data_IF_166549210237
#
_entry.id   IF_166549210237
#
_cell.length_a   1.000
_cell.length_b   1.000
_cell.length_c   1.000
_cell.angle_alpha   90.00
_cell.angle_beta   90.00
_cell.angle_gamma   90.00
#
_symmetry.space_group_name_H-M   'P 1'
#
loop_
_entity.id
_entity.type
_entity.pdbx_description
1 polymer ?
#
# COMPACT_ATOMS: atom_id res chain seq x y z
N UNK A 1 -10.71 1.64 17.83
CA UNK A 1 -11.36 2.96 17.68
C UNK A 1 -12.62 2.32 16.93
N UNK A 2 -13.98 3.50 17.14
CA UNK A 2 -14.73 3.37 16.80
C UNK A 2 -14.82 3.69 15.32
N UNK A 3 -14.02 3.83 14.24
CA UNK A 3 -14.00 4.05 13.16
C UNK A 3 -13.04 2.79 12.17
N UNK A 4 -12.80 1.99 12.85
CA UNK A 4 -12.34 0.55 12.43
C UNK A 4 -13.02 0.00 11.50
N UNK A 5 -14.01 -0.63 12.03
CA UNK A 5 -15.16 -1.24 11.04
C UNK A 5 -15.30 -0.21 9.77
N UNK A 6 -15.76 0.80 10.23
CA UNK A 6 -15.89 1.83 8.61
C UNK A 6 -14.51 1.60 7.41
N UNK A 7 -13.36 2.02 8.52
CA UNK A 7 -12.62 1.86 7.52
C UNK A 7 -12.38 0.56 6.93
N UNK A 8 -12.35 -0.30 7.27
CA UNK A 8 -12.25 -2.21 7.24
C UNK A 8 -13.18 -1.68 6.07
N UNK A 9 -14.39 -1.48 5.75
CA UNK A 9 -15.42 -1.60 4.96
C UNK A 9 -15.27 -0.81 3.64
N UNK A 10 -14.17 0.40 3.90
CA UNK A 10 -14.14 1.53 2.89
C UNK A 10 -12.98 0.74 2.33
N UNK A 11 -11.68 0.15 2.57
CA UNK A 11 -10.50 -0.57 1.94
C UNK A 11 -11.12 -1.77 0.95
N UNK A 12 -12.06 -2.59 1.83
CA UNK A 12 -12.74 -3.85 0.73
C UNK A 12 -13.33 -3.61 -0.12
N UNK A 13 -14.12 -2.34 -0.02
CA UNK A 13 -14.70 -1.72 -1.46
C UNK A 13 -13.83 -1.14 -1.83
N UNK A 14 -12.87 -0.79 -1.66
CA UNK A 14 -11.48 -0.01 -3.00
C UNK A 14 -10.86 -0.95 -3.37
N UNK A 15 -10.59 -2.30 -2.72
CA UNK A 15 -9.83 -3.27 -3.17
C UNK A 15 -10.65 -3.92 -4.51
N UNK A 16 -11.95 -4.45 -4.00
CA UNK A 16 -12.62 -4.82 -4.88
C UNK A 16 -13.04 -4.11 -6.20
N UNK A 17 -12.95 -2.66 -6.15
CA UNK A 17 -13.02 -2.22 -7.24
C UNK A 17 -12.18 -1.83 -8.19
N UNK A 18 -11.18 -1.83 -7.55
CA UNK A 18 -9.74 -1.52 -8.47
C UNK A 18 -9.01 -2.83 -9.04
N UNK A 19 -9.28 -4.37 -8.35
CA UNK A 19 -8.95 -5.80 -8.52
C UNK A 19 -9.99 -5.65 -9.84
N UNK A 20 -11.33 -5.60 -9.74
CA UNK A 20 -12.11 -5.61 -11.17
C UNK A 20 -11.85 -4.48 -12.57
N UNK A 21 -11.57 -3.79 -11.89
CA UNK A 21 -11.06 -2.68 -13.02
C UNK A 21 -9.61 -3.42 -13.67
N UNK A 22 -8.66 -3.95 -12.64
CA UNK A 22 -7.31 -4.22 -13.34
C UNK A 22 -6.29 -2.71 -12.95
N UNK A 23 -6.70 -2.13 -11.99
CA UNK A 23 -5.89 -0.62 -11.96
C UNK A 23 -5.08 -1.02 -10.51
N UNK A 24 -5.21 -2.33 -9.74
CA UNK A 24 -4.38 -2.02 -8.24
C UNK A 24 -3.29 -2.63 -8.90
N UNK A 25 -2.60 -2.12 -7.68
CA UNK A 25 -1.23 -2.90 -7.46
C UNK A 25 -0.35 -2.63 -6.22
N UNK A 26 -0.33 -3.62 -6.04
CA UNK A 26 0.55 -4.10 -4.65
C UNK A 26 2.21 -4.07 -4.63
N UNK A 27 2.56 -3.52 -3.72
CA UNK A 27 4.38 -3.99 -3.44
C UNK A 27 4.09 -5.09 -2.36
N UNK A 28 5.25 -5.74 -2.64
CA UNK A 28 5.35 -6.80 -1.67
C UNK A 28 6.28 -6.61 -0.05
N UNK A 29 6.27 -5.18 -0.21
CA UNK A 29 6.18 -4.97 1.25
C UNK A 29 5.02 -4.41 2.01
N UNK A 30 4.12 -4.27 0.97
CA UNK A 30 2.78 -4.18 1.82
C UNK A 30 1.96 -5.52 2.10
N UNK A 31 2.57 -6.49 1.35
CA UNK A 31 2.16 -7.85 1.55
C UNK A 31 3.02 -8.54 3.03
N UNK A 32 4.05 -8.02 3.16
CA UNK A 32 5.06 -8.31 4.64
C UNK A 32 4.35 -7.34 5.56
N UNK A 33 3.96 -6.55 5.36
CA UNK A 33 3.17 -5.70 6.58
C UNK A 33 1.88 -6.08 7.00
N UNK A 34 1.01 -6.66 5.70
CA UNK A 34 0.20 -7.45 6.01
C UNK A 34 -0.13 -8.44 7.08
N UNK A 35 0.88 -9.42 6.34
CA UNK A 35 1.33 -10.18 7.43
C UNK A 35 1.75 -10.67 8.67
N UNK A 36 2.38 -9.47 8.68
CA UNK A 36 2.98 -9.06 10.07
C UNK A 36 1.84 -8.68 11.16
N UNK A 37 1.10 -7.61 10.59
CA UNK A 37 0.21 -7.04 11.33
C UNK A 37 -0.78 -8.47 11.48
N UNK A 38 -1.30 -8.89 11.01
CA UNK A 38 -2.32 -10.37 10.81
C UNK A 38 -2.02 -11.19 11.78
N UNK A 39 -0.45 -11.52 11.96
CA UNK A 39 -0.67 -12.63 13.24
C UNK A 39 0.04 -11.98 14.68
N UNK A 40 0.47 -10.70 14.45
CA UNK A 40 0.73 -9.85 15.76
C UNK A 40 0.02 -8.68 16.12
N UNK A 41 -1.06 -8.15 15.79
CA UNK A 41 -1.92 -7.66 16.18
C UNK A 41 -3.60 -7.70 16.29
N UNK A 42 -3.62 -8.49 14.91
CA UNK A 42 -5.43 -9.04 14.65
C UNK A 42 -5.20 -10.62 15.08
N UNK A 43 -3.89 -11.40 15.21
CA UNK A 43 -3.84 -12.49 15.70
C UNK A 43 -5.02 -13.48 14.87
N UNK A 44 -5.12 -13.35 13.60
CA UNK A 44 -5.49 -14.29 12.81
C UNK A 44 -4.93 -15.73 12.50
N UNK A 45 -6.25 -16.71 12.85
CA UNK A 45 -5.52 -18.04 12.02
C UNK A 45 -4.48 -18.10 11.24
N UNK A 46 -3.22 -18.16 11.35
CA UNK A 46 -2.39 -18.89 9.79
C UNK A 46 -3.29 -19.42 8.02
N UNK A 47 -4.11 -20.59 8.60
CA UNK A 47 -5.28 -20.69 7.16
C UNK A 47 -5.58 -19.32 6.54
N UNK A 48 -5.93 -18.66 7.24
CA UNK A 48 -7.03 -17.20 6.91
C UNK A 48 -5.66 -16.17 6.41
N UNK A 49 -5.05 -16.34 7.26
CA UNK A 49 -3.77 -15.48 6.19
C UNK A 49 -3.27 -15.79 5.13
N UNK A 50 -3.09 -16.89 4.89
CA UNK A 50 -2.50 -17.57 4.04
C UNK A 50 -3.71 -17.88 3.22
N UNK A 51 -4.67 -17.86 3.31
CA UNK A 51 -6.12 -17.34 2.08
C UNK A 51 -6.09 -16.05 1.44
N UNK A 52 -5.75 -14.72 2.33
CA UNK A 52 -5.71 -13.68 2.31
C UNK A 52 -4.57 -13.43 1.34
N UNK A 53 -3.35 -13.42 1.79
CA UNK A 53 -2.62 -13.53 1.17
C UNK A 53 -2.53 -14.13 -0.52
N UNK A 54 -3.22 -15.33 -0.96
CA UNK A 54 -3.00 -15.94 -1.79
C UNK A 54 -3.73 -15.20 -2.28
N UNK A 55 -5.38 -14.08 -2.38
CA UNK A 55 -6.12 -13.63 -2.95
C UNK A 55 -5.08 -12.29 -3.29
N UNK A 56 -4.35 -11.48 -2.25
CA UNK A 56 -3.49 -10.70 -2.59
C UNK A 56 -2.67 -10.62 -3.83
N UNK A 57 -1.88 -11.37 -3.78
CA UNK A 57 -1.05 -12.33 -4.37
C UNK A 57 -1.71 -12.15 -5.79
N UNK A 58 -2.89 -12.08 -6.37
CA UNK A 58 -3.84 -11.94 -7.84
C UNK A 58 -3.35 -10.69 -7.78
N UNK A 59 -3.36 -9.44 -7.55
CA UNK A 59 -2.69 -7.79 -7.80
C UNK A 59 -1.29 -7.75 -8.21
N UNK A 60 -1.37 -7.27 -9.54
CA UNK A 60 -0.54 -6.96 -9.97
C UNK A 60 1.14 -6.28 -9.20
N UNK A 61 1.83 -7.06 -9.07
CA UNK A 61 2.80 -6.62 -7.81
C UNK A 61 4.35 -6.12 -8.31
N UNK A 62 4.50 -5.60 -7.33
CA UNK A 62 6.02 -4.93 -7.40
C UNK A 62 7.06 -5.20 -6.23
N UNK A 63 7.87 -5.97 -7.27
CA UNK A 63 8.91 -6.55 -6.15
C UNK A 63 10.10 -5.29 -5.52
N UNK A 64 10.44 -5.36 -3.91
CA UNK A 64 11.39 -4.63 -3.37
C UNK A 64 13.07 -5.13 -4.21
N UNK A 65 13.08 -4.24 -5.08
CA UNK A 65 14.19 -4.59 -5.73
C UNK A 65 15.36 -3.39 -5.49
N UNK A 66 16.34 -3.61 -5.55
CA UNK A 66 17.55 -2.78 -4.90
C UNK A 66 17.23 -1.34 -5.83
N UNK A 67 16.85 -1.12 -7.51
CA UNK A 67 16.42 -0.16 -7.93
C UNK A 67 15.63 0.81 -6.87
N UNK A 68 14.23 -0.38 -6.52
CA UNK A 68 13.33 0.38 -5.62
C UNK A 68 13.69 0.99 -4.67
N UNK A 69 14.48 0.43 -3.57
CA UNK A 69 15.52 0.65 -2.58
C UNK A 69 16.16 1.83 -2.72
N UNK A 70 16.92 2.11 -4.03
CA UNK A 70 17.69 3.21 -4.26
C UNK A 70 17.03 4.34 -4.72
N UNK A 71 15.64 4.01 -5.59
CA UNK A 71 14.84 5.43 -5.69
C UNK A 71 13.96 5.77 -4.32
N UNK A 72 13.78 4.81 -3.49
CA UNK A 72 13.46 5.29 -1.98
C UNK A 72 13.97 6.10 -1.48
N UNK A 73 15.40 5.66 -1.30
CA UNK A 73 16.27 6.93 -0.77
C UNK A 73 16.84 8.00 -0.61
N UNK A 74 16.67 8.24 -2.43
CA UNK A 74 16.50 9.34 -3.00
C UNK A 74 15.02 10.28 -2.39
N UNK A 75 13.98 9.67 -2.48
CA UNK A 75 13.47 10.33 -1.78
C UNK A 75 12.98 10.76 -0.32
N UNK A 76 13.43 9.85 0.06
CA UNK A 76 13.54 10.02 1.54
C UNK A 76 14.76 11.60 1.62
N UNK A 77 15.63 11.55 1.36
CA UNK A 77 16.14 12.58 1.13
C UNK A 77 15.79 13.81 0.95
N UNK A 78 15.12 13.65 -0.48
CA UNK A 78 14.26 14.83 -0.98
C UNK A 78 12.92 15.79 -0.46
N UNK A 79 12.34 14.75 0.38
CA UNK A 79 10.90 14.88 0.15
C UNK A 79 10.80 14.60 2.30
N UNK A 80 11.89 14.24 3.03
CA UNK A 80 12.05 14.04 4.69
C UNK A 80 11.20 12.98 4.83
N UNK A 81 10.57 12.45 4.10
CA UNK A 81 9.55 11.02 4.59
C UNK A 81 10.37 9.82 5.27
N UNK A 82 9.63 8.94 6.17
CA UNK A 82 10.12 7.94 6.33
C UNK A 82 10.44 6.79 5.25
N UNK A 83 11.81 6.19 5.48
CA UNK A 83 12.39 5.49 4.11
C UNK A 83 11.29 4.60 3.67
N UNK A 84 10.56 3.84 5.02
CA UNK A 84 9.23 2.83 4.85
C UNK A 84 8.14 3.71 3.88
N UNK A 85 7.73 4.48 4.15
CA UNK A 85 6.83 5.43 3.19
C UNK A 85 7.33 5.72 1.62
N UNK A 86 8.74 6.22 1.95
CA UNK A 86 9.57 6.49 0.38
C UNK A 86 9.44 4.91 -0.14
N UNK A 87 9.71 4.08 0.20
CA UNK A 87 9.22 2.51 -0.58
C UNK A 87 8.37 1.84 -0.98
N UNK A 88 7.00 2.43 -0.10
CA UNK A 88 5.76 2.52 -1.27
C UNK A 88 5.31 3.57 -1.94
N UNK A 89 6.16 4.75 -1.96
CA UNK A 89 5.96 5.70 -2.75
C UNK A 89 6.83 5.51 -4.08
N UNK A 90 7.81 4.98 -3.86
CA UNK A 90 8.79 4.39 -4.93
C UNK A 90 7.83 3.73 -5.50
N UNK A 91 7.73 2.46 -5.34
CA UNK A 91 6.88 1.48 -6.00
C UNK A 91 6.06 2.04 -6.92
N UNK A 92 5.26 2.86 -5.74
CA UNK A 92 4.00 3.42 -6.68
C UNK A 92 4.88 4.17 -8.35
N UNK A 93 5.48 5.07 -8.48
CA UNK A 93 6.18 5.63 -9.62
C UNK A 93 6.39 4.72 -10.06
N UNK A 94 7.71 3.73 -10.03
CA UNK A 94 7.99 2.70 -10.90
C UNK A 94 7.33 1.87 -11.59
N UNK A 95 6.03 1.87 -10.93
CA UNK A 95 4.44 1.07 -11.45
C UNK A 95 4.30 1.80 -12.70
N UNK A 96 4.65 3.04 -12.27
CA UNK A 96 3.33 3.90 -13.17
C UNK A 96 2.02 4.30 -12.52
N UNK A 97 1.92 3.99 -11.40
CA UNK A 97 0.63 4.30 -11.03
C UNK A 97 0.41 5.88 -10.91
N UNK A 98 -0.60 6.41 -11.13
CA UNK A 98 -1.00 7.69 -10.67
C UNK A 98 -1.53 8.01 -9.37
N UNK A 99 -1.94 7.32 -8.74
CA UNK A 99 -2.71 7.55 -7.39
C UNK A 99 -2.14 6.60 -6.37
N UNK A 100 -1.60 7.10 -5.55
CA UNK A 100 -1.29 5.77 -4.25
C UNK A 100 -2.48 6.24 -2.78
N UNK A 101 -2.67 5.16 -2.24
CA UNK A 101 -3.88 5.33 -1.20
C UNK A 101 -2.95 5.02 -0.03
N UNK A 102 -2.82 6.27 1.08
CA UNK A 102 -2.46 5.57 2.13
C UNK A 102 -2.94 6.99 3.38
N UNK A 103 -3.38 6.06 4.66
CA UNK A 103 -3.52 7.55 5.26
C UNK A 103 -2.42 7.74 6.28
N UNK A 104 -1.44 7.58 5.64
CA UNK A 104 -0.26 7.46 6.63
C UNK A 104 0.79 8.51 6.10
N UNK A 105 0.77 9.16 4.68
CA UNK A 105 1.36 10.20 4.24
C UNK A 105 0.24 11.68 4.17
N UNK A 106 1.10 13.38 3.42
CA UNK A 106 0.41 13.71 3.27
C UNK A 106 -0.64 13.51 2.77
N UNK A 107 -1.81 13.85 2.57
CA UNK A 107 -3.51 13.82 1.64
C UNK A 107 -2.55 15.02 0.93
N UNK A 108 -3.43 14.32 -0.91
CA UNK A 108 -3.25 15.42 -1.40
C UNK A 108 -2.13 16.09 -1.78
N UNK A 109 -1.10 15.89 -1.43
CA UNK A 109 0.31 16.22 -2.46
C UNK A 109 0.89 14.72 -3.52
N UNK A 110 1.13 15.91 -4.41
CA UNK A 110 1.60 15.18 -5.78
C UNK A 110 3.12 15.07 -5.64
N UNK A 111 3.97 13.91 -5.93
CA UNK A 111 5.41 13.36 -5.77
C UNK A 111 5.64 12.16 -6.70
N UNK A 112 6.39 12.63 -7.75
CA UNK A 112 7.00 11.88 -9.06
C UNK A 112 5.69 11.61 -9.75
N UNK A 113 5.12 12.64 -9.83
CA UNK A 113 3.45 12.10 -10.71
C UNK A 113 2.64 11.53 -10.47
N UNK A 114 3.01 10.91 -8.84
CA UNK A 114 2.14 10.41 -8.12
C UNK A 114 0.52 11.19 -6.92
N UNK A 115 -0.57 10.76 -7.13
CA UNK A 115 -0.95 11.81 -6.40
C UNK A 115 -1.36 11.15 -5.03
N UNK A 116 -1.33 11.33 -3.82
CA UNK A 116 -1.52 10.90 -2.24
C UNK A 116 -2.72 11.07 -1.86
N UNK A 117 -3.44 10.50 -1.92
CA UNK A 117 -4.69 9.98 -1.53
C UNK A 117 -4.93 9.37 -0.21
N UNK A 118 -5.46 10.26 0.74
CA UNK A 118 -6.10 9.34 1.97
C UNK A 118 -7.97 8.68 1.97
N UNK A 119 -7.91 7.46 1.48
CA UNK A 119 -9.29 6.55 1.07
C UNK A 119 -10.51 6.83 2.39
N UNK A 120 -9.93 7.39 3.49
CA UNK A 120 -11.08 7.46 4.46
C UNK A 120 -11.32 8.89 5.01
N UNK A 121 -10.29 10.39 4.11
CA UNK A 121 -11.35 11.63 4.03
C UNK A 121 -12.49 11.81 3.95
N UNK A 122 -12.72 12.66 3.96
CA UNK A 122 -14.67 12.86 3.19
C UNK A 122 -14.23 13.52 2.02
#
# INVERSE_FOLDING_TARGET
ASDEPAKQQRAIQLIKLHRAAGTAVLSTQVLQEFVNVALRKLKLPVPLIRERLALYSRFDLVPCSPEIIEGALALHVLHSTSFYDALILQSAIASGCSVLLTEDMQDRAVIGGVKITNPFSA
#
